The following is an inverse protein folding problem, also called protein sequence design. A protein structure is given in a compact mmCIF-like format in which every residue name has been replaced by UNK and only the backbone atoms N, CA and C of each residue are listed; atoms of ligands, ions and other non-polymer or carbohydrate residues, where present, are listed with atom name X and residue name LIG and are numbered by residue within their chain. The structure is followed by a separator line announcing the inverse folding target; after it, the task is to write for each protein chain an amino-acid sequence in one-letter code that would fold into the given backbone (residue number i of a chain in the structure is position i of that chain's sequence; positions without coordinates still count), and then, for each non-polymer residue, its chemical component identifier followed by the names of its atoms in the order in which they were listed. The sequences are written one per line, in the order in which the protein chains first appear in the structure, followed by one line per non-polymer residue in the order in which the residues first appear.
data_IF_480678732567
#
_entry.id   IF_480678732567
#
_cell.length_a   1.000
_cell.length_b   1.000
_cell.length_c   1.000
_cell.angle_alpha   90.00
_cell.angle_beta   90.00
_cell.angle_gamma   90.00
#
_symmetry.space_group_name_H-M   'P 1'
#
loop_
_entity.id
_entity.type
_entity.pdbx_description
1 polymer ?
#
# COMPACT_ATOMS: atom_id res chain seq x y z
N UNK A 1 -0.95 -19.12 13.72
CA UNK A 1 0.25 -17.94 13.54
C UNK A 1 -0.32 -16.91 12.82
N UNK A 2 -0.37 -15.97 13.78
CA UNK A 2 -0.62 -14.56 12.53
C UNK A 2 0.63 -14.63 11.95
N UNK A 3 0.37 -14.50 10.98
CA UNK A 3 1.02 -13.83 10.09
C UNK A 3 1.44 -12.07 10.32
N UNK A 4 2.70 -11.89 10.40
CA UNK A 4 2.91 -10.22 10.66
C UNK A 4 2.50 -10.32 8.85
N UNK A 5 1.82 -8.97 8.61
CA UNK A 5 1.38 -8.48 7.45
C UNK A 5 2.26 -7.15 7.80
N UNK A 6 3.18 -6.93 6.61
CA UNK A 6 3.58 -5.28 6.65
C UNK A 6 2.73 -4.56 5.61
N UNK A 7 2.52 -3.22 5.58
CA UNK A 7 1.29 -2.55 4.87
C UNK A 7 2.29 -1.63 4.07
N UNK A 8 1.66 -0.76 3.34
CA UNK A 8 2.25 0.37 2.66
C UNK A 8 0.95 1.26 1.99
N UNK A 9 0.35 2.39 2.70
CA UNK A 9 -0.75 3.35 2.32
C UNK A 9 -0.45 4.12 1.01
N UNK A 10 -1.20 3.87 0.13
CA UNK A 10 -1.25 4.84 -0.66
C UNK A 10 -2.12 5.88 -1.09
N UNK A 11 -1.97 7.08 -1.24
CA UNK A 11 -3.47 8.19 -1.21
C UNK A 11 -2.93 9.55 -2.77
N UNK A 12 -3.82 9.84 -2.94
CA UNK A 12 -4.08 11.16 -3.91
C UNK A 12 -4.40 12.22 -3.11
N UNK A 13 -3.52 12.62 -2.52
CA UNK A 13 -3.49 13.91 -2.18
C UNK A 13 -4.41 15.32 -3.19
N UNK A 14 -5.14 16.07 -2.25
CA UNK A 14 -6.32 16.94 -3.40
C UNK A 14 -5.25 18.15 -3.43
N UNK A 15 -4.12 18.32 -2.57
CA UNK A 15 -3.52 19.76 -2.73
C UNK A 15 -2.19 19.29 -3.72
N UNK A 16 -2.07 18.00 -4.37
CA UNK A 16 -1.31 17.36 -5.29
C UNK A 16 0.26 16.69 -4.53
N UNK A 17 0.04 16.87 -2.91
CA UNK A 17 1.07 16.59 -2.23
C UNK A 17 0.39 15.89 -0.70
N UNK A 18 1.11 14.85 -0.63
CA UNK A 18 0.86 14.16 1.13
C UNK A 18 1.66 14.84 2.00
N UNK A 19 0.95 15.12 3.06
CA UNK A 19 1.37 15.59 4.46
C UNK A 19 1.78 15.13 5.84
N UNK A 20 2.24 14.98 6.67
CA UNK A 20 2.15 14.71 8.04
C UNK A 20 0.38 14.97 8.57
N UNK A 21 0.33 16.13 8.77
CA UNK A 21 -0.99 16.53 9.04
C UNK A 21 -2.10 15.98 8.08
N UNK A 22 -1.92 15.56 7.17
CA UNK A 22 -3.35 14.63 6.50
C UNK A 22 -3.14 13.30 7.04
N UNK A 23 -2.01 12.79 7.07
CA UNK A 23 -1.91 11.45 7.31
C UNK A 23 -2.17 11.18 8.54
N UNK A 24 -2.10 12.27 9.85
CA UNK A 24 -2.66 12.17 11.57
C UNK A 24 -4.49 12.15 10.80
N UNK A 25 -4.87 13.49 10.16
CA UNK A 25 -6.05 13.18 10.02
C UNK A 25 -6.98 12.25 9.81
N UNK A 26 -6.03 11.60 8.29
CA UNK A 26 -6.59 10.15 7.84
C UNK A 26 -6.78 9.13 8.87
N UNK A 27 -5.46 8.83 9.86
CA UNK A 27 -5.71 7.68 10.74
C UNK A 27 -6.88 8.23 12.27
N UNK A 28 -7.33 9.67 12.33
CA UNK A 28 -8.44 9.61 12.81
C UNK A 28 -9.78 9.99 12.78
N UNK A 29 -9.96 10.00 11.09
CA UNK A 29 -10.95 10.10 10.45
C UNK A 29 -11.41 9.28 9.51
N UNK A 30 -10.19 8.29 9.02
CA UNK A 30 -10.65 7.72 7.46
C UNK A 30 -11.06 6.50 7.75
N UNK A 31 -11.96 5.89 8.88
CA UNK A 31 -13.25 4.92 9.26
C UNK A 31 -14.08 5.47 9.19
N UNK A 32 -14.33 7.46 9.73
CA UNK A 32 -15.32 7.76 9.83
C UNK A 32 -16.50 8.07 8.65
N UNK A 33 -17.66 7.93 8.66
CA UNK A 33 -18.95 7.74 7.44
C UNK A 33 -19.24 9.43 7.91
N UNK A 34 -19.10 9.84 8.78
CA UNK A 34 -19.89 11.41 9.15
C UNK A 34 -18.60 12.39 8.43
N UNK A 35 -17.72 12.28 7.76
CA UNK A 35 -16.86 13.19 7.92
C UNK A 35 -17.47 14.30 6.20
N UNK A 36 -17.61 15.25 6.26
CA UNK A 36 -18.14 15.75 4.79
C UNK A 36 -17.05 15.86 3.86
N UNK A 37 -17.67 15.39 2.13
CA UNK A 37 -16.56 15.39 1.58
C UNK A 37 -15.20 16.72 1.05
N UNK A 38 -15.58 17.77 1.33
CA UNK A 38 -15.16 18.51 1.74
C UNK A 38 -13.60 18.91 2.59
N UNK A 39 -13.33 18.16 3.34
CA UNK A 39 -12.83 17.99 4.61
C UNK A 39 -12.10 16.46 4.50
N UNK A 40 -11.83 16.06 3.66
CA UNK A 40 -11.08 14.57 3.35
C UNK A 40 -9.62 15.23 2.55
N UNK A 41 -8.72 15.23 3.23
CA UNK A 41 -7.24 15.66 2.66
C UNK A 41 -6.93 14.71 0.99
N UNK A 42 -7.70 13.51 0.75
CA UNK A 42 -7.55 12.86 -0.16
C UNK A 42 -8.63 12.86 -1.45
N UNK A 43 -8.19 12.66 -2.59
CA UNK A 43 -9.21 12.39 -3.89
C UNK A 43 -10.25 11.12 -3.32
N UNK A 44 -11.64 11.11 -3.79
CA UNK A 44 -12.32 9.85 -3.86
C UNK A 44 -11.68 8.89 -5.13
N UNK A 45 -11.57 7.80 -5.18
CA UNK A 45 -10.78 7.07 -6.33
C UNK A 45 -12.15 6.38 -6.72
N UNK A 46 -12.68 5.77 -7.39
CA UNK A 46 -13.02 4.61 -7.71
C UNK A 46 -12.73 3.14 -7.95
N UNK A 47 -12.80 2.63 -6.97
CA UNK A 47 -11.95 0.99 -6.86
C UNK A 47 -12.10 0.12 -8.03
N UNK A 48 -13.19 0.08 -8.52
CA UNK A 48 -13.33 -0.74 -9.59
C UNK A 48 -12.64 -0.36 -11.12
N UNK A 49 -12.65 1.24 -11.31
CA UNK A 49 -12.04 1.62 -12.00
C UNK A 49 -10.63 1.52 -12.17
N UNK A 50 -9.83 1.46 -10.79
CA UNK A 50 -8.87 1.55 -10.87
C UNK A 50 -7.92 0.02 -10.56
N UNK A 51 -8.78 -0.58 -10.02
CA UNK A 51 -8.56 -1.97 -10.67
C UNK A 51 -8.42 -2.30 -11.35
N UNK A 52 -9.48 -2.27 -12.53
CA UNK A 52 -9.36 -2.42 -13.80
C UNK A 52 -8.31 -1.94 -14.62
N UNK A 53 -7.50 -0.95 -13.86
CA UNK A 53 -5.94 -0.01 -15.11
C UNK A 53 -4.95 -1.01 -14.08
N UNK A 54 -4.83 -1.09 -13.02
CA UNK A 54 -4.24 -2.09 -12.40
C UNK A 54 -4.28 -4.15 -12.89
N UNK A 55 -5.43 -4.37 -13.37
CA UNK A 55 -5.38 -6.12 -14.09
C UNK A 55 -4.49 -5.13 -15.50
N UNK A 56 -5.22 -4.12 -16.05
CA UNK A 56 -4.17 -3.86 -17.58
C UNK A 56 -2.81 -3.64 -17.13
N UNK A 57 -1.77 -3.46 -16.41
CA UNK A 57 -0.91 -3.18 -15.90
C UNK A 57 0.21 -4.42 -15.63
N UNK A 58 -0.88 -5.20 -14.96
CA UNK A 58 -0.87 -6.91 -14.75
C UNK A 58 -1.83 -7.62 -15.06
N UNK A 59 -2.13 -8.24 -15.63
CA UNK A 59 -3.39 -9.26 -16.53
C UNK A 59 -3.19 -10.74 -14.94
N UNK A 60 -2.06 -10.74 -14.51
CA UNK A 60 -2.17 -12.07 -13.90
C UNK A 60 -2.80 -12.09 -11.89
N UNK A 61 -3.02 -10.39 -11.93
CA UNK A 61 -3.51 -10.37 -10.16
C UNK A 61 -5.10 -11.16 -10.67
N UNK A 62 -5.42 -11.84 -9.41
CA UNK A 62 -6.78 -12.65 -9.08
C UNK A 62 -7.29 -11.08 -8.16
N UNK A 63 -8.70 -11.00 -9.18
CA UNK A 63 -9.61 -10.44 -8.06
C UNK A 63 -10.75 -10.53 -7.62
N UNK A 64 -10.23 -10.23 -6.30
CA UNK A 64 -11.47 -10.94 -5.09
C UNK A 64 -12.40 -9.68 -4.83
N UNK A 65 -13.65 -9.80 -4.19
CA UNK A 65 -14.35 -8.89 -3.83
C UNK A 65 -14.09 -8.38 -2.33
N UNK A 66 -13.86 -7.26 -1.73
CA UNK A 66 -13.58 -6.87 -0.79
C UNK A 66 -14.77 -6.32 0.03
N UNK A 67 -14.25 -5.82 1.34
CA UNK A 67 -15.66 -5.10 1.66
C UNK A 67 -16.65 -4.39 1.20
N UNK A 68 -17.72 -3.81 0.78
CA UNK A 68 -18.72 -2.82 0.37
C UNK A 68 -18.24 -3.21 -1.30
N UNK A 69 -17.99 -1.94 -1.98
CA UNK A 69 -17.60 -1.50 -3.23
C UNK A 69 -16.00 -1.45 -3.68
N UNK A 70 -15.11 -2.12 -2.28
CA UNK A 70 -13.57 -2.01 -2.26
C UNK A 70 -13.44 -3.60 -3.35
N UNK A 71 -12.17 -3.68 -3.97
CA UNK A 71 -11.69 -4.49 -4.52
C UNK A 71 -9.99 -5.14 -4.54
N UNK A 72 -10.01 -6.28 -3.79
CA UNK A 72 -8.28 -7.18 -3.76
C UNK A 72 -8.33 -7.35 -4.85
N UNK A 73 -6.94 -7.24 -5.17
CA UNK A 73 -6.25 -7.71 -5.99
C UNK A 73 -4.97 -8.62 -5.59
N UNK A 74 -4.79 -10.07 -5.99
CA UNK A 74 -3.92 -11.00 -5.13
C UNK A 74 -3.25 -11.21 -6.46
N UNK A 75 -2.01 -11.33 -5.73
CA UNK A 75 -0.97 -11.45 -6.68
C UNK A 75 -0.93 -12.93 -6.88
N UNK A 76 -0.63 -13.65 -8.02
CA UNK A 76 -0.89 -15.14 -8.03
C UNK A 76 0.28 -16.03 -7.82
N UNK A 77 1.02 -15.59 -6.83
CA UNK A 77 1.93 -16.80 -5.93
C UNK A 77 1.27 -16.60 -5.07
N UNK A 78 0.74 -17.54 -4.39
CA UNK A 78 -0.03 -17.63 -3.06
C UNK A 78 1.54 -17.32 -1.63
N UNK A 79 2.52 -17.94 -1.70
CA UNK A 79 3.53 -18.07 -1.06
C UNK A 79 3.76 -16.20 -0.88
N UNK A 80 3.89 -15.72 -2.03
CA UNK A 80 3.96 -14.46 -1.73
C UNK A 80 3.55 -13.47 -0.85
N UNK A 81 1.99 -13.35 -1.17
CA UNK A 81 1.03 -13.30 0.16
C UNK A 81 0.15 -11.61 -0.64
N UNK A 82 1.13 -11.11 -1.46
CA UNK A 82 1.16 -9.80 -1.64
C UNK A 82 -0.23 -9.62 -2.12
N UNK A 83 -1.18 -8.30 -1.58
CA UNK A 83 -2.54 -8.07 -1.72
C UNK A 83 -2.56 -6.37 -1.79
N UNK A 84 -3.17 -6.07 -3.04
CA UNK A 84 -3.57 -4.78 -3.21
C UNK A 84 -5.31 -4.04 -2.80
N UNK A 85 -5.58 -3.95 -1.79
CA UNK A 85 -6.70 -3.43 -1.25
C UNK A 85 -6.77 -2.02 -1.87
N UNK A 86 -7.94 -2.27 -2.77
CA UNK A 86 -8.49 -1.05 -3.60
C UNK A 86 -10.09 -0.45 -2.68
N UNK A 87 -9.85 0.81 -2.19
CA UNK A 87 -11.12 1.23 -1.12
C UNK A 87 -11.09 2.86 -2.31
N UNK A 88 -12.30 3.01 -1.30
CA UNK A 88 -12.41 4.77 -1.87
C UNK A 88 -11.69 5.78 -1.59
N UNK A 89 -11.34 5.57 -1.15
CA UNK A 89 -9.92 6.96 -0.55
C UNK A 89 -8.27 6.70 -0.60
N UNK A 90 -8.15 5.12 -1.60
CA UNK A 90 -6.75 4.70 -1.32
C UNK A 90 -6.46 3.26 -1.83
N UNK A 91 -5.47 2.98 -1.59
CA UNK A 91 -4.85 1.23 -1.83
C UNK A 91 -3.53 0.99 -0.74
N UNK A 92 -4.23 -0.31 -0.36
CA UNK A 92 -3.49 -0.41 0.83
C UNK A 92 -2.61 -1.97 0.03
N UNK A 93 -1.43 -1.73 0.30
CA UNK A 93 -0.33 -2.81 -0.43
C UNK A 93 -0.50 -3.94 0.86
N UNK A 94 -0.75 -4.57 1.03
CA UNK A 94 -0.24 -5.66 2.05
C UNK A 94 0.69 -6.98 1.65
N UNK A 95 1.81 -7.58 2.84
CA UNK A 95 2.63 -8.56 1.77
C UNK A 95 3.03 -8.76 3.29
N UNK A 96 3.53 -10.30 3.79
CA UNK A 96 4.32 -10.85 4.69
C UNK A 96 5.50 -10.35 4.67
N UNK A 97 6.31 -10.10 6.36
CA UNK A 97 7.78 -10.37 6.23
C UNK A 97 8.16 -10.63 5.57
N UNK A 98 9.47 -10.67 5.05
CA UNK A 98 10.50 -12.25 4.53
C UNK A 98 11.73 -11.68 4.77
N UNK A 99 12.44 -12.90 5.31
CA UNK A 99 13.68 -12.82 5.28
C UNK A 99 14.80 -12.84 4.19
N UNK A 100 16.02 -11.83 4.10
CA UNK A 100 17.03 -11.21 2.81
C UNK A 100 16.56 -11.42 1.72
N UNK A 101 17.02 -12.61 0.53
CA UNK A 101 17.13 -11.99 -0.89
C UNK A 101 15.22 -12.37 -1.58
N UNK A 102 14.28 -12.89 -0.52
CA UNK A 102 13.18 -12.96 -0.66
C UNK A 102 12.72 -11.62 -0.45
N UNK A 103 13.22 -10.99 0.59
CA UNK A 103 12.08 -9.41 0.73
C UNK A 103 12.88 -8.35 -0.26
N UNK A 104 13.93 -8.61 -1.10
CA UNK A 104 14.09 -7.91 -1.86
C UNK A 104 13.17 -7.90 -3.34
N UNK A 105 13.14 -9.62 -4.05
CA UNK A 105 12.29 -9.56 -4.72
C UNK A 105 10.34 -9.25 -4.58
N UNK A 106 9.97 -9.68 -3.11
CA UNK A 106 8.93 -8.82 -2.35
C UNK A 106 8.83 -7.28 -3.33
N UNK A 107 9.56 -6.61 -2.32
CA UNK A 107 9.65 -5.28 -2.21
C UNK A 107 9.75 -4.69 -3.34
N UNK A 108 10.41 -5.18 -4.41
CA UNK A 108 10.65 -5.24 -5.93
C UNK A 108 9.34 -5.16 -6.70
N UNK A 109 8.44 -5.93 -6.72
CA UNK A 109 6.90 -6.29 -6.96
C UNK A 109 6.57 -5.01 -6.24
N UNK A 110 6.11 -4.75 -5.23
CA UNK A 110 5.09 -3.93 -3.92
C UNK A 110 5.74 -2.72 -4.90
N UNK A 111 6.87 -2.19 -5.24
CA UNK A 111 7.53 -0.73 -5.54
C UNK A 111 7.06 -0.54 -7.46
N UNK A 112 7.07 -1.95 -8.20
CA UNK A 112 6.75 -1.59 -9.23
C UNK A 112 5.03 -1.25 -9.00
N UNK A 113 4.25 -2.17 -8.08
CA UNK A 113 2.62 -1.27 -8.19
C UNK A 113 2.66 0.50 -7.69
N UNK A 114 3.86 0.49 -6.36
CA UNK A 114 3.70 2.02 -6.42
C UNK A 114 3.92 3.01 -7.06
N UNK A 115 5.32 2.87 -7.99
CA UNK A 115 5.95 3.72 -8.65
C UNK A 115 4.46 3.83 -10.26
N UNK A 116 3.73 2.54 -10.33
CA UNK A 116 2.64 3.05 -11.76
C UNK A 116 1.51 3.49 -11.16
N UNK A 117 1.02 3.54 -9.79
CA UNK A 117 0.24 3.89 -9.31
C UNK A 117 0.62 5.57 -9.05
N UNK A 118 2.02 6.04 -8.48
CA UNK A 118 2.47 7.34 -8.86
C UNK A 118 2.56 7.83 -10.01
N UNK A 119 3.10 7.07 -11.12
CA UNK A 119 3.14 8.09 -12.49
C UNK A 119 1.93 7.81 -13.10
N UNK A 120 1.28 7.26 -13.18
CA UNK A 120 -0.49 7.43 -13.72
C UNK A 120 -1.26 8.07 -13.20
N UNK A 121 -1.33 8.31 -11.81
CA UNK A 121 -2.32 8.43 -11.48
C UNK A 121 -2.14 9.72 -9.74
N UNK A 122 -0.88 9.71 -9.50
CA UNK A 122 -0.53 11.19 -8.66
C UNK A 122 -0.86 10.45 -7.30
N UNK A 123 -0.65 9.10 -7.03
CA UNK A 123 -0.68 8.62 -5.71
C UNK A 123 0.77 8.71 -4.77
N UNK A 124 0.58 9.12 -3.61
CA UNK A 124 1.69 9.32 -3.04
C UNK A 124 1.72 8.05 -1.83
N UNK A 125 3.44 7.36 -1.04
CA UNK A 125 3.27 6.49 -0.41
C UNK A 125 3.34 6.92 1.17
N UNK A 126 3.26 6.11 1.98
CA UNK A 126 3.26 6.07 3.44
C UNK A 126 3.66 4.97 3.63
N UNK A 127 4.67 4.78 4.64
CA UNK A 127 4.71 3.51 5.39
C UNK A 127 4.25 3.93 6.63
N UNK A 128 3.71 3.43 7.41
CA UNK A 128 3.47 3.01 8.86
C UNK A 128 4.33 2.38 9.79
N UNK A 129 5.16 1.85 9.24
CA UNK A 129 5.98 1.34 10.00
C UNK A 129 7.55 2.00 9.91
N UNK A 130 7.80 2.51 9.04
CA UNK A 130 8.86 3.54 9.39
C UNK A 130 8.40 4.63 9.47
N UNK A 131 7.31 5.09 9.71
CA UNK A 131 6.66 6.78 9.30
C UNK A 131 7.51 7.67 8.32
N UNK A 132 7.31 6.93 6.76
CA UNK A 132 8.24 7.52 5.78
C UNK A 132 7.22 7.32 5.03
N UNK A 133 7.24 9.06 4.28
CA UNK A 133 6.29 10.08 3.31
C UNK A 133 7.01 9.62 1.83
N UNK A 134 6.68 9.04 0.95
CA UNK A 134 7.25 9.11 -0.04
C UNK A 134 6.89 9.61 -1.68
N UNK A 135 7.48 10.22 -2.24
CA UNK A 135 7.22 10.46 -3.52
C UNK A 135 8.09 10.39 -4.41
N UNK A 136 7.59 9.14 -4.94
CA UNK A 136 8.29 8.79 -6.31
C UNK A 136 10.10 8.44 -5.65
N UNK A 137 10.92 8.33 -4.37
CA UNK A 137 12.17 8.10 -4.09
C UNK A 137 12.20 6.62 -3.69
N UNK A 138 11.67 5.69 -3.80
CA UNK A 138 11.25 4.22 -3.02
C UNK A 138 12.42 3.28 -3.42
N UNK A 139 13.57 4.03 -4.20
CA UNK A 139 14.47 2.98 -4.02
C UNK A 139 15.81 2.89 -2.99
N UNK A 140 15.73 4.07 -2.37
CA UNK A 140 16.25 4.45 -1.16
C UNK A 140 15.50 3.95 -0.05
N UNK A 141 14.27 3.49 -0.30
CA UNK A 141 13.35 3.12 0.89
C UNK A 141 12.98 1.73 0.89
N UNK A 142 13.46 0.98 0.06
CA UNK A 142 14.02 -0.53 -0.30
C UNK A 142 14.91 -1.24 0.24
N UNK A 143 15.70 -0.39 -0.02
CA UNK A 143 17.15 -0.75 1.24
C UNK A 143 16.88 -0.83 2.71
N UNK A 144 15.98 0.48 3.06
CA UNK A 144 15.98 0.74 4.40
C UNK A 144 14.33 -0.30 4.90
N UNK A 145 13.58 -0.27 3.99
CA UNK A 145 12.31 -1.97 3.89
C UNK A 145 13.39 -2.74 4.57
N UNK A 146 13.84 -3.32 3.58
CA UNK A 146 14.91 -4.83 3.77
C UNK A 146 15.53 -4.58 4.71
N UNK A 147 16.52 -3.91 5.18
CA UNK A 147 17.29 -3.97 6.56
C UNK A 147 16.07 -3.70 8.00
N UNK A 148 15.16 -3.35 8.05
CA UNK A 148 14.04 -3.29 9.03
C UNK A 148 13.34 -4.22 8.62
N UNK A 149 13.03 -5.03 7.62
CA UNK A 149 12.49 -6.94 7.31
C UNK A 149 13.25 -7.74 7.91
N UNK A 150 14.55 -7.41 8.32
CA UNK A 150 15.51 -8.17 8.42
C UNK A 150 16.34 -8.15 9.74
N UNK A 151 16.00 -6.64 10.53
CA UNK A 151 16.00 -6.27 11.99
C UNK A 151 15.21 -6.74 12.84
N UNK A 152 14.05 -7.11 12.19
CA UNK A 152 13.05 -7.58 13.54
C UNK A 152 12.83 -9.43 13.20
N UNK A 153 12.89 -10.06 11.94
CA UNK A 153 12.99 -11.34 12.12
C UNK A 153 13.36 -12.16 13.05
N UNK A 154 14.58 -12.07 13.69
CA UNK A 154 15.44 -12.86 14.49
C UNK A 154 14.46 -12.08 15.74
N UNK A 155 13.64 -11.49 16.13
CA UNK A 155 13.21 -10.84 17.49
C UNK A 155 11.39 -11.72 16.94
N UNK A 156 11.47 -11.98 15.78
CA UNK A 156 9.85 -12.49 15.77
C UNK A 156 9.76 -13.89 15.39
N UNK A 157 11.08 -14.54 15.39
CA UNK A 157 11.38 -16.16 15.19
C UNK A 157 11.69 -16.44 16.45
N UNK A 158 12.19 -16.08 17.72
CA UNK A 158 12.63 -15.97 18.90
C UNK A 158 11.45 -15.85 19.94
N UNK A 159 10.35 -15.86 19.44
CA UNK A 159 8.78 -16.32 20.79
C UNK A 159 8.72 -17.09 20.86
#
# INVERSE_FOLDING_TARGET
MNKLIYEIHLYVPKTGRLTPAMLDWLFQHGQSQAQPEAYWPVRRIKPKALARALLKLDPHLIPAQGPGEDVELHYPDPNLGIVLYVHDRGVIIFFPYMAHIYARLLLGICYTYIRYLYDSFGFWSFDPQLNILSFADDYQSLEDTARLMEAFLPRMLSG
#
